data_IF_951802215091
#
_entry.id   IF_951802215091
#
_cell.length_a   1.000
_cell.length_b   1.000
_cell.length_c   1.000
_cell.angle_alpha   90.00
_cell.angle_beta   90.00
_cell.angle_gamma   90.00
#
_symmetry.space_group_name_H-M   'P 1'
#
loop_
_entity.id
_entity.type
_entity.pdbx_description
1 polymer ?
#
# COMPACT_ATOMS: atom_id res chain seq x y z
N UNK A 1 -5.35 0.40 3.96
CA UNK A 1 -3.80 0.87 4.09
C UNK A 1 -2.82 0.92 2.64
N UNK A 2 -3.76 1.39 1.60
CA UNK A 2 -3.12 1.52 -0.12
C UNK A 2 -3.27 3.10 -0.14
N UNK A 3 -2.97 3.77 -1.22
CA UNK A 3 -2.61 5.15 -1.83
C UNK A 3 -3.96 5.80 -0.69
N UNK A 4 -5.13 4.91 -1.14
CA UNK A 4 -6.23 5.74 -0.79
C UNK A 4 -7.39 4.87 0.20
N UNK A 5 -8.22 5.29 1.03
CA UNK A 5 -9.30 4.44 1.40
C UNK A 5 -9.04 4.41 3.05
N UNK A 6 -9.75 4.33 3.88
CA UNK A 6 -9.90 4.45 5.33
C UNK A 6 -9.93 3.09 5.83
N UNK A 7 -10.66 2.13 4.89
CA UNK A 7 -11.11 0.70 5.56
C UNK A 7 -9.93 -0.51 5.55
N UNK A 8 -9.83 -1.18 6.70
CA UNK A 8 -8.92 -2.12 6.80
C UNK A 8 -9.56 -3.37 5.58
N UNK A 9 -8.29 -3.93 4.84
CA UNK A 9 -8.78 -4.97 3.56
C UNK A 9 -9.60 -5.84 4.67
N UNK A 10 -9.41 -6.42 5.83
CA UNK A 10 -10.28 -7.06 6.81
C UNK A 10 -11.65 -6.97 6.33
N UNK A 11 -11.83 -5.59 6.35
CA UNK A 11 -13.66 -5.32 6.87
C UNK A 11 -13.94 -5.23 5.35
N UNK A 12 -13.27 -4.25 4.66
CA UNK A 12 -13.70 -4.29 3.10
C UNK A 12 -14.24 -5.45 2.70
N UNK A 13 -13.02 -6.52 2.71
CA UNK A 13 -13.22 -7.76 1.71
C UNK A 13 -14.09 -8.59 1.69
N UNK A 14 -14.69 -8.81 3.21
CA UNK A 14 -15.72 -9.45 3.80
C UNK A 14 -16.80 -8.76 3.30
N UNK A 15 -17.17 -7.80 3.61
CA UNK A 15 -18.32 -6.60 3.47
C UNK A 15 -18.56 -6.92 2.02
N UNK A 16 -17.72 -6.67 0.83
CA UNK A 16 -17.93 -6.93 -0.44
C UNK A 16 -17.88 -8.08 -0.53
N UNK A 17 -18.01 -9.67 -0.62
CA UNK A 17 -18.27 -10.85 -0.27
C UNK A 17 -19.59 -11.21 -0.06
N UNK A 18 -20.09 -10.47 0.71
CA UNK A 18 -21.74 -10.76 0.79
C UNK A 18 -22.81 -10.43 -0.20
N UNK A 19 -22.16 -9.77 -1.07
CA UNK A 19 -22.80 -9.74 -2.09
C UNK A 19 -22.19 -9.70 -3.74
N UNK A 20 -20.90 -9.42 -3.58
CA UNK A 20 -20.22 -9.90 -5.07
C UNK A 20 -19.43 -11.34 -4.98
N UNK A 21 -19.89 -12.03 -5.54
CA UNK A 21 -19.52 -13.28 -6.19
C UNK A 21 -18.23 -13.63 -7.02
N UNK A 22 -18.08 -12.69 -7.94
CA UNK A 22 -17.43 -12.09 -9.08
C UNK A 22 -15.83 -12.31 -8.51
N UNK A 23 -15.14 -12.04 -9.44
CA UNK A 23 -13.18 -12.05 -9.04
C UNK A 23 -12.85 -10.88 -8.52
N UNK A 24 -12.40 -10.97 -6.96
CA UNK A 24 -11.57 -9.58 -6.49
C UNK A 24 -10.11 -9.54 -6.31
N UNK A 25 -10.03 -8.75 -7.02
CA UNK A 25 -8.28 -7.94 -6.89
C UNK A 25 -8.14 -7.14 -5.56
N UNK A 26 -7.99 -7.49 -4.44
CA UNK A 26 -7.41 -6.85 -2.98
C UNK A 26 -6.15 -6.03 -3.23
N UNK A 27 -6.24 -5.03 -3.10
CA UNK A 27 -5.24 -3.71 -3.33
C UNK A 27 -4.80 -2.95 -1.72
N UNK A 28 -3.42 -2.77 -1.50
CA UNK A 28 -3.42 -2.07 -0.21
C UNK A 28 -2.29 -2.57 0.83
N UNK A 29 -1.44 -2.10 1.06
CA UNK A 29 -0.39 -2.94 2.35
C UNK A 29 0.18 -4.15 1.85
N UNK A 30 -0.17 -4.53 0.45
CA UNK A 30 0.74 -5.85 0.17
C UNK A 30 1.60 -5.65 -0.50
N UNK A 31 2.94 -6.07 -0.31
CA UNK A 31 4.18 -5.91 -0.61
C UNK A 31 5.10 -7.48 -0.92
N UNK A 32 4.60 -8.05 -0.25
CA UNK A 32 5.66 -9.49 -0.04
C UNK A 32 4.37 -10.66 -0.37
N UNK A 33 5.15 -11.84 -0.41
CA UNK A 33 4.52 -13.16 -0.66
C UNK A 33 3.45 -13.60 0.60
N UNK A 34 3.91 -13.25 1.92
CA UNK A 34 3.10 -13.28 2.81
C UNK A 34 2.01 -12.27 3.00
N UNK A 35 1.81 -11.38 2.33
CA UNK A 35 0.47 -10.12 2.30
C UNK A 35 -0.14 -10.97 1.24
N UNK A 36 0.54 -11.52 0.16
CA UNK A 36 -0.29 -12.11 -0.97
C UNK A 36 -0.90 -12.99 -0.26
N UNK A 37 -0.18 -14.28 0.63
CA UNK A 37 -1.24 -15.22 0.78
C UNK A 37 -2.24 -15.11 2.07
N UNK A 38 -2.10 -14.14 2.22
CA UNK A 38 -3.03 -13.30 3.67
C UNK A 38 -4.18 -12.76 2.45
N UNK A 39 -4.08 -12.00 1.40
CA UNK A 39 -5.52 -11.82 0.82
C UNK A 39 -6.04 -13.00 -0.39
N UNK A 40 -5.32 -13.50 -0.15
CA UNK A 40 -5.70 -15.15 -0.78
C UNK A 40 -6.97 -15.63 -0.08
N UNK A 41 -6.29 -15.77 1.34
CA UNK A 41 -7.14 -16.72 2.81
C UNK A 41 -7.91 -15.75 3.49
N UNK A 42 -8.05 -14.55 2.75
CA UNK A 42 -8.97 -13.22 3.44
C UNK A 42 -10.39 -14.00 2.06
N UNK A 43 -10.00 -14.42 0.89
CA UNK A 43 -10.71 -14.64 0.21
C UNK A 43 -11.13 -13.91 -1.33
N UNK A 44 -9.67 -12.98 -1.16
CA UNK A 44 -9.72 -12.32 -2.81
C UNK A 44 -8.88 -13.28 -3.79
N UNK A 45 -9.35 -13.13 -5.03
CA UNK A 45 -8.90 -14.10 -5.96
C UNK A 45 -7.47 -13.52 -6.35
N UNK A 46 -6.94 -12.55 -6.82
CA UNK A 46 -5.99 -12.00 -6.77
C UNK A 46 -5.06 -10.52 -5.59
N UNK A 47 -4.19 -10.58 -5.66
CA UNK A 47 -3.20 -9.73 -4.60
C UNK A 47 -2.82 -8.84 -6.23
N UNK A 48 -3.52 -7.37 -5.73
CA UNK A 48 -2.70 -5.93 -6.36
C UNK A 48 -1.87 -5.31 -5.72
N UNK A 49 -0.18 -5.29 -6.34
CA UNK A 49 0.95 -4.47 -5.31
C UNK A 49 0.93 -3.29 -6.18
N UNK A 50 1.54 -2.10 -5.45
CA UNK A 50 1.75 -1.07 -6.27
C UNK A 50 2.97 -0.51 -6.09
N UNK A 51 3.18 -0.09 -4.85
CA UNK A 51 4.31 0.79 -4.09
C UNK A 51 5.35 0.20 -4.13
N UNK A 52 5.83 -1.23 -3.75
CA UNK A 52 6.84 -2.23 -3.99
C UNK A 52 7.41 -2.02 -5.48
N UNK A 53 6.51 -1.72 -6.74
CA UNK A 53 7.15 -2.23 -7.81
C UNK A 53 7.35 -0.31 -8.68
N UNK A 54 6.96 0.45 -7.60
CA UNK A 54 7.81 1.56 -7.55
C UNK A 54 9.15 2.17 -7.56
N UNK A 55 9.66 0.74 -6.40
CA UNK A 55 10.69 0.93 -5.71
C UNK A 55 11.49 -0.34 -6.87
N UNK A 56 11.56 -0.71 -7.85
CA UNK A 56 12.34 -0.93 -8.71
C UNK A 56 13.19 -0.46 -10.02
N UNK A 57 14.27 -1.11 -10.44
CA UNK A 57 15.36 -0.59 -11.29
C UNK A 57 14.38 0.23 -12.22
N UNK A 58 13.28 -0.99 -12.88
CA UNK A 58 12.33 -0.55 -14.33
C UNK A 58 11.95 0.07 -13.56
N UNK A 59 11.34 0.72 -12.83
CA UNK A 59 10.31 2.41 -12.80
C UNK A 59 11.06 3.56 -13.09
N UNK A 60 9.94 3.92 -13.92
CA UNK A 60 10.47 5.34 -14.53
C UNK A 60 10.33 6.39 -13.13
N UNK A 61 10.17 6.05 -12.03
CA UNK A 61 9.90 6.77 -11.16
C UNK A 61 10.87 7.64 -10.61
N UNK A 62 11.49 8.85 -9.99
CA UNK A 62 12.07 9.61 -9.80
C UNK A 62 13.16 9.08 -8.50
N UNK A 63 14.83 9.21 -9.02
CA UNK A 63 15.18 8.33 -7.64
C UNK A 63 15.32 8.40 -6.27
N UNK A 64 14.87 10.04 -6.19
CA UNK A 64 14.24 10.45 -4.81
C UNK A 64 13.76 9.84 -4.42
N UNK A 65 12.59 9.50 -4.97
CA UNK A 65 11.00 8.60 -4.71
C UNK A 65 11.53 7.42 -4.31
N UNK A 66 12.26 6.58 -5.51
CA UNK A 66 12.80 5.13 -4.81
C UNK A 66 13.31 5.35 -3.84
N UNK A 67 14.61 5.97 -3.25
CA UNK A 67 15.66 6.22 -2.13
C UNK A 67 14.58 6.33 -1.36
N UNK A 68 13.68 7.20 -0.90
CA UNK A 68 12.61 7.55 -0.30
C UNK A 68 11.50 6.73 0.07
N UNK A 69 11.23 5.54 -0.14
CA UNK A 69 10.73 4.42 -0.26
C UNK A 69 11.55 3.35 -0.08
N UNK A 70 12.65 3.46 0.30
CA UNK A 70 13.72 2.58 0.55
C UNK A 70 13.81 2.50 2.14
N UNK A 71 13.47 4.01 2.52
CA UNK A 71 14.51 4.33 3.65
C UNK A 71 13.50 4.66 4.68
N UNK A 72 11.90 4.76 4.18
CA UNK A 72 10.77 4.93 4.95
C UNK A 72 9.84 3.39 5.45
N UNK A 73 9.62 3.49 6.63
CA UNK A 73 8.26 2.52 7.03
C UNK A 73 7.00 3.50 7.10
N UNK A 74 6.13 2.21 7.32
CA UNK A 74 4.34 2.42 7.60
C UNK A 74 4.52 3.63 8.57
N UNK A 75 5.27 3.91 9.37
CA UNK A 75 4.91 5.05 10.44
C UNK A 75 5.35 6.46 9.85
N UNK A 76 6.07 5.94 8.37
CA UNK A 76 6.58 7.59 8.14
C UNK A 76 5.08 7.92 6.83
N UNK A 77 3.81 7.38 6.83
CA UNK A 77 2.98 8.07 6.10
C UNK A 77 2.47 8.87 6.92
N UNK A 78 1.89 9.74 5.91
CA UNK A 78 0.79 10.71 6.77
C UNK A 78 -0.54 10.77 5.34
N UNK A 79 -1.84 10.51 6.35
CA UNK A 79 -3.04 10.25 5.62
C UNK A 79 -3.82 11.51 5.41
N UNK A 80 -4.04 12.50 4.40
CA UNK A 80 -4.69 13.91 4.45
C UNK A 80 -4.74 13.79 3.09
N UNK A 81 -6.24 15.15 3.21
CA UNK A 81 -6.42 15.48 1.70
C UNK A 81 -6.28 16.41 1.22
N UNK A 82 -5.02 16.89 1.96
CA UNK A 82 -4.30 18.46 1.52
C UNK A 82 -3.92 18.87 0.29
N UNK A 83 -2.88 17.77 -0.24
CA UNK A 83 -2.19 17.65 -1.92
C UNK A 83 -3.47 17.93 -3.09
N UNK A 84 -4.13 16.94 -2.85
CA UNK A 84 -5.42 16.60 -4.22
C UNK A 84 -6.88 16.88 -3.66
N UNK A 85 -7.39 17.19 -2.43
CA UNK A 85 -8.59 17.40 -2.03
C UNK A 85 -9.09 16.09 -1.72
N UNK A 86 -8.51 14.82 -1.88
CA UNK A 86 -9.24 13.47 -1.73
C UNK A 86 -7.79 12.92 -0.94
N UNK A 87 -8.33 12.01 -0.01
CA UNK A 87 -7.46 11.81 1.36
C UNK A 87 -6.72 10.64 0.65
N UNK A 88 -5.75 10.82 0.39
CA UNK A 88 -4.58 9.77 0.25
C UNK A 88 -3.04 9.60 1.16
N UNK A 89 -2.75 8.56 0.86
CA UNK A 89 -1.44 7.89 1.93
C UNK A 89 0.24 8.78 1.00
N UNK A 90 0.83 9.42 2.50
CA UNK A 90 1.77 10.23 1.27
C UNK A 90 2.78 10.07 2.45
N UNK A 91 4.23 9.74 1.63
CA UNK A 91 5.18 9.89 2.90
C UNK A 91 5.81 11.27 3.98
N UNK A 92 5.89 11.38 4.49
CA UNK A 92 6.02 12.42 5.60
C UNK A 92 7.36 12.89 5.13
N UNK A 93 8.51 12.17 5.08
CA UNK A 93 9.74 12.56 4.51
C UNK A 93 9.64 14.17 3.18
N UNK A 94 8.60 13.51 2.37
CA UNK A 94 8.65 14.34 1.26
C UNK A 94 8.05 15.61 1.39
N UNK A 95 6.69 15.39 2.63
CA UNK A 95 6.02 16.54 2.81
C UNK A 95 7.30 17.54 3.61
N UNK A 96 8.15 16.90 4.76
CA UNK A 96 9.14 17.76 4.85
C UNK A 96 10.15 18.81 4.47
N UNK A 97 10.26 17.90 3.30
CA UNK A 97 11.22 18.60 2.46
C UNK A 97 10.79 19.40 1.58
N UNK A 98 9.83 19.33 1.23
CA UNK A 98 9.04 20.33 0.42
C UNK A 98 8.51 21.89 1.43
N UNK A 99 9.11 21.83 2.53
CA UNK A 99 8.89 23.12 3.94
C UNK A 99 7.76 22.76 4.38
N UNK A 100 7.08 21.83 4.56
CA UNK A 100 5.82 21.37 5.05
C UNK A 100 5.86 20.52 6.30
N UNK A 101 4.61 20.94 7.78
CA UNK A 101 4.92 19.47 8.57
C UNK A 101 4.15 18.77 8.45
N UNK A 102 4.18 17.27 8.58
CA UNK A 102 3.64 16.40 8.20
C UNK A 102 2.41 16.41 9.14
N UNK A 103 2.48 16.62 9.80
CA UNK A 103 1.31 16.51 11.60
C UNK A 103 0.30 17.85 11.76
N UNK A 104 0.62 18.95 10.85
CA UNK A 104 -0.28 20.30 10.98
C UNK A 104 -0.57 20.59 9.59
N UNK A 105 -0.64 19.82 8.44
CA UNK A 105 -0.91 19.79 7.25
C UNK A 105 -2.88 20.46 7.70
N UNK A 106 -3.34 21.36 7.02
CA UNK A 106 -4.49 21.55 7.06
C UNK A 106 -5.59 21.01 6.55
N UNK A 107 -7.14 20.56 6.39
CA UNK A 107 -7.90 19.87 5.66
C UNK A 107 -7.78 20.66 4.36
N UNK A 108 -8.31 20.03 3.06
CA UNK A 108 -8.17 20.87 2.16
C UNK A 108 -9.66 21.49 2.11
N UNK A 109 -10.08 22.42 1.44
CA UNK A 109 -10.88 23.47 1.12
C UNK A 109 -12.26 22.55 0.22
N UNK A 110 -13.09 21.78 0.16
CA UNK A 110 -13.67 21.02 -0.83
C UNK A 110 -14.39 21.62 -1.76
N UNK A 111 -14.28 23.67 -1.74
CA UNK A 111 -14.79 24.42 -2.65
C UNK A 111 -13.93 24.76 -3.29
N UNK A 112 -12.79 24.75 -3.27
CA UNK A 112 -11.96 25.19 -4.47
C UNK A 112 -10.82 23.80 -4.66
N UNK A 113 -11.83 23.04 -4.92
CA UNK A 113 -11.30 21.90 -5.44
C UNK A 113 -11.41 21.99 -7.51
N UNK A 114 -9.80 22.14 -7.66
CA UNK A 114 -9.51 22.22 -9.09
C UNK A 114 -8.88 21.33 -9.87
N UNK A 115 -9.43 20.13 -10.41
CA UNK A 115 -9.23 19.20 -10.87
C UNK A 115 -8.17 19.63 -11.99
N UNK A 116 -7.87 21.11 -12.36
CA UNK A 116 -7.37 21.05 -13.49
C UNK A 116 -5.88 22.23 -13.22
N UNK A 117 -5.63 22.28 -11.70
CA UNK A 117 -4.76 22.94 -11.18
C UNK A 117 -4.78 22.54 -10.48
N UNK A 118 -3.56 21.32 -10.37
CA UNK A 118 -3.25 20.83 -8.03
C UNK A 118 -2.97 21.44 -7.26
N UNK A 119 -3.53 21.13 -6.59
CA UNK A 119 -3.90 21.64 -4.93
C UNK A 119 -3.58 23.50 -4.87
N UNK A 120 -3.62 23.79 -3.28
CA UNK A 120 -3.18 25.02 -3.27
C UNK A 120 -2.12 24.97 -2.75
N UNK A 121 -1.01 24.31 -3.03
CA UNK A 121 0.62 24.40 -3.10
C UNK A 121 1.52 24.67 -4.36
N UNK A 122 2.16 25.91 -4.00
CA UNK A 122 3.05 26.17 -4.86
C UNK A 122 4.15 24.93 -5.08
N UNK A 123 4.23 23.77 -4.34
CA UNK A 123 5.14 22.67 -5.12
C UNK A 123 4.42 22.13 -6.09
N UNK A 124 5.26 21.45 -7.22
CA UNK A 124 4.40 20.58 -8.01
C UNK A 124 4.24 19.73 -6.81
N UNK A 125 2.78 19.14 -7.11
CA UNK A 125 2.64 18.30 -5.78
C UNK A 125 2.68 16.80 -6.44
N UNK A 126 2.31 16.80 -7.66
CA UNK A 126 2.77 15.24 -8.28
C UNK A 126 3.88 14.89 -8.55
N UNK A 127 4.81 16.08 -8.48
CA UNK A 127 6.46 15.53 -8.37
C UNK A 127 6.89 15.69 -7.48
N UNK A 128 6.56 16.63 -6.52
CA UNK A 128 7.69 16.59 -5.13
C UNK A 128 7.44 16.18 -3.71
N UNK A 129 5.44 15.44 -4.13
CA UNK A 129 4.95 14.42 -3.09
C UNK A 129 4.87 13.03 -3.00
N UNK A 130 5.43 12.70 -2.07
CA UNK A 130 5.47 11.01 -2.73
C UNK A 130 4.26 10.32 -1.88
N UNK A 131 3.53 9.58 -3.29
CA UNK A 131 2.46 8.95 -3.07
C UNK A 131 3.02 7.28 -2.49
N UNK A 132 2.30 6.48 -0.81
CA UNK A 132 2.63 5.61 -0.56
C UNK A 132 1.52 4.58 -0.33
N UNK A 133 1.65 3.21 -0.25
CA UNK A 133 1.13 2.13 0.89
C UNK A 133 1.59 1.90 1.99
N UNK A 134 1.01 1.92 3.09
CA UNK A 134 1.59 1.21 3.97
C UNK A 134 2.13 0.26 4.05
N UNK A 135 2.06 -0.88 2.83
CA UNK A 135 3.33 -2.25 2.75
C UNK A 135 4.39 -1.81 2.03
N UNK A 136 5.52 -0.82 2.92
CA UNK A 136 6.74 0.14 2.52
C UNK A 136 7.93 -1.13 3.62
N UNK A 137 7.64 -1.40 4.42
CA UNK A 137 8.74 -1.85 5.43
C UNK A 137 9.42 -2.91 4.80
N UNK A 138 9.39 -4.17 3.72
CA UNK A 138 10.40 -4.90 3.06
C UNK A 138 10.94 -4.34 1.81
N UNK A 139 11.13 -3.11 1.92
CA UNK A 139 11.63 -2.34 0.65
C UNK A 139 12.89 -2.22 0.89
N UNK A 140 14.49 -3.04 1.15
CA UNK A 140 15.26 -2.60 1.92
C UNK A 140 16.38 -2.06 0.91
N UNK A 141 16.39 -2.05 -0.85
CA UNK A 141 16.96 -1.89 -2.07
C UNK A 141 15.95 -2.03 -2.80
N UNK A 142 15.93 -1.24 -3.95
CA UNK A 142 15.39 -0.93 -5.47
C UNK A 142 15.61 -2.50 -6.27
N UNK A 143 15.33 -3.69 -6.36
CA UNK A 143 15.60 -4.74 -6.76
C UNK A 143 15.02 -4.62 -8.64
N UNK A 144 15.25 -5.07 -9.05
CA UNK A 144 14.51 -5.79 -10.67
C UNK A 144 13.29 -5.78 -9.99
N UNK A 145 12.18 -5.98 -11.53
CA UNK A 145 11.13 -6.48 -11.42
C UNK A 145 10.80 -8.02 -10.64
N UNK A 146 11.94 -8.62 -12.03
CA UNK A 146 12.38 -9.97 -12.16
C UNK A 146 12.83 -11.07 -10.61
N UNK A 147 13.96 -10.02 -9.53
CA UNK A 147 14.05 -10.32 -8.77
C UNK A 147 13.26 -10.25 -7.45
N UNK A 148 12.36 -9.50 -7.80
CA UNK A 148 10.92 -8.86 -6.58
C UNK A 148 10.33 -10.29 -7.08
N UNK A 149 9.41 -10.65 -8.01
CA UNK A 149 8.27 -11.26 -8.53
C UNK A 149 9.21 -12.77 -7.95
N UNK A 150 10.17 -13.13 -8.01
CA UNK A 150 11.20 -14.75 -7.65
C UNK A 150 10.81 -14.20 -6.28
N UNK A 151 10.96 -13.21 -5.42
CA UNK A 151 11.35 -13.24 -3.94
C UNK A 151 9.77 -13.10 -3.19
N UNK A 152 8.52 -12.72 -4.12
CA UNK A 152 7.56 -13.02 -3.63
C UNK A 152 7.06 -14.11 -3.87
N UNK A 153 7.00 -14.65 -4.52
CA UNK A 153 7.04 -16.36 -4.87
C UNK A 153 7.40 -17.04 -4.19
N UNK A 154 8.78 -17.33 -3.77
CA UNK A 154 9.88 -17.68 -2.50
C UNK A 154 8.86 -18.17 -1.47
N UNK A 155 8.53 -16.48 -0.97
CA UNK A 155 7.77 -16.10 0.33
C UNK A 155 6.44 -16.95 0.42
N UNK A 156 5.48 -16.64 -0.63
CA UNK A 156 4.12 -16.56 -1.02
C UNK A 156 3.98 -18.45 -0.84
N UNK A 157 4.81 -19.11 -1.14
CA UNK A 157 4.92 -21.16 -1.11
C UNK A 157 4.92 -21.04 0.21
N UNK A 158 5.68 -21.08 1.41
CA UNK A 158 5.84 -21.26 2.58
C UNK A 158 4.86 -20.86 3.41
N UNK A 159 4.05 -19.81 2.96
CA UNK A 159 2.96 -19.10 3.65
C UNK A 159 1.74 -19.71 3.33
N UNK A 160 1.31 -20.20 2.02
CA UNK A 160 0.41 -20.65 1.88
C UNK A 160 0.10 -22.30 2.36
N UNK A 161 1.48 -22.59 2.80
CA UNK A 161 1.65 -24.65 3.35
C UNK A 161 1.22 -23.83 5.02
N UNK A 162 2.04 -23.15 5.52
CA UNK A 162 1.31 -23.14 6.73
C UNK A 162 0.49 -22.41 7.33
N UNK A 163 -0.76 -21.89 6.72
CA UNK A 163 -2.12 -22.04 6.80
C UNK A 163 -2.88 -23.23 6.50
N UNK A 164 -2.24 -24.17 6.03
CA UNK A 164 -3.00 -25.62 5.70
C UNK A 164 -2.55 -26.17 6.76
N UNK A 165 -1.38 -26.18 7.13
CA UNK A 165 -0.94 -27.44 8.01
C UNK A 165 -1.70 -26.63 9.94
N UNK A 166 -1.61 -25.22 10.08
CA UNK A 166 -1.94 -24.92 10.95
C UNK A 166 -4.05 -24.76 11.13
N UNK A 167 -4.12 -25.01 9.49
CA UNK A 167 -6.02 -25.28 10.26
C UNK A 167 -6.37 -26.43 10.73
N UNK A 168 -5.46 -27.60 9.86
CA UNK A 168 -5.67 -29.40 10.15
C UNK A 168 -4.86 -29.58 11.72
N UNK A 169 -4.46 -29.13 12.48
CA UNK A 169 -3.60 -29.05 13.61
C UNK A 169 -4.86 -28.72 14.25
N UNK A 170 -5.76 -27.46 14.64
CA UNK A 170 -6.85 -26.64 15.21
C UNK A 170 -7.79 -27.60 14.98
N UNK A 171 -8.51 -28.39 13.80
CA UNK A 171 -9.85 -29.16 13.81
C UNK A 171 -9.78 -30.08 14.44
N UNK A 172 -8.83 -30.71 14.84
CA UNK A 172 -8.71 -31.92 15.68
C UNK A 172 -8.62 -31.41 17.88
N UNK A 173 -8.93 -30.03 17.57
CA UNK A 173 -9.35 -29.74 19.12
C UNK A 173 -10.55 -29.04 19.22
N UNK A 174 -11.30 -28.85 18.44
CA UNK A 174 -12.16 -28.25 18.36
C UNK A 174 -13.60 -29.02 18.23
N UNK A 175 -13.78 -30.41 18.45
CA UNK A 175 -14.77 -31.39 18.44
C UNK A 175 -14.71 -31.75 20.61
N UNK A 176 -15.90 -31.41 20.71
CA UNK A 176 -15.79 -31.37 22.54
C UNK A 176 -16.67 -33.48 22.51
#
# INVERSE_FOLDING_TARGET
GGHAGALSPFALLRETREWYDGTILLSGSISDGHSVASAIAMGADLAYIGTRFIATEESEADDGYKKMLVESAAKDIVYTNYFSGVHGNYLSPSVEKAGMDPLALPEADKTKMNFNSGGNASAKVWKDIYGSGQGINDTNHAPTVSTHIAQTNVEFQPARFDFSVKSNKHSEKILP
#
